data_IF_990273756593
#
_entry.id   IF_990273756593
#
_cell.length_a   1.000
_cell.length_b   1.000
_cell.length_c   1.000
_cell.angle_alpha   90.00
_cell.angle_beta   90.00
_cell.angle_gamma   90.00
#
_symmetry.space_group_name_H-M   'P 1'
#
loop_
_entity.id
_entity.type
_entity.pdbx_description
1 polymer ?
#
# COMPACT_ATOMS: atom_id res chain seq x y z
N UNK A 1 -6.22 7.22 9.07
CA UNK A 1 -6.49 7.77 7.89
C UNK A 1 -5.81 7.24 7.05
N UNK A 2 -5.67 6.62 5.79
CA UNK A 2 -4.67 5.39 4.77
C UNK A 2 -5.14 6.14 3.29
N UNK A 3 -3.52 7.00 2.95
CA UNK A 3 -3.08 7.83 1.33
C UNK A 3 -2.43 6.35 0.95
N UNK A 4 -2.61 6.57 -0.47
CA UNK A 4 -1.22 5.61 -1.26
C UNK A 4 -1.13 7.16 -2.69
N UNK A 5 -0.10 7.24 -2.56
CA UNK A 5 0.48 7.90 -3.62
C UNK A 5 1.41 7.16 -4.34
N UNK A 6 0.79 6.84 -5.68
CA UNK A 6 1.77 6.52 -6.61
C UNK A 6 2.16 7.18 -7.92
N UNK A 7 3.14 6.66 -8.94
CA UNK A 7 3.65 7.17 -9.82
C UNK A 7 3.78 6.05 -10.55
N UNK A 8 3.57 6.70 -12.19
CA UNK A 8 4.08 5.30 -13.18
C UNK A 8 4.77 5.54 -14.25
N UNK A 9 6.19 4.92 -14.50
CA UNK A 9 7.23 5.57 -15.91
C UNK A 9 6.66 4.17 -16.85
N UNK A 10 6.23 4.40 -17.88
CA UNK A 10 6.39 3.22 -19.17
C UNK A 10 7.45 2.66 -19.50
N UNK A 11 8.46 2.04 -19.79
CA UNK A 11 9.12 1.61 -20.30
C UNK A 11 9.64 0.53 -21.22
N UNK A 12 8.43 -0.04 -21.58
CA UNK A 12 8.31 -1.10 -22.78
C UNK A 12 6.54 -0.62 -23.66
N UNK A 13 6.07 -0.67 -24.26
CA UNK A 13 5.55 -0.81 -25.24
C UNK A 13 4.93 -1.59 -26.80
N UNK A 14 3.94 -2.35 -27.02
CA UNK A 14 3.99 -2.71 -27.95
C UNK A 14 1.97 -3.02 -28.73
N UNK A 15 1.82 -2.96 -29.72
CA UNK A 15 -0.01 -3.46 -29.29
C UNK A 15 -0.22 -4.20 -29.08
N UNK A 16 0.35 -5.73 -27.98
CA UNK A 16 -0.47 -6.28 -27.29
C UNK A 16 0.02 -6.41 -25.78
N UNK A 17 1.24 -5.35 -25.55
CA UNK A 17 1.85 -5.36 -24.15
C UNK A 17 2.33 -4.69 -23.88
N UNK A 18 2.55 -4.01 -22.46
CA UNK A 18 2.69 -2.83 -21.96
C UNK A 18 3.49 -3.22 -20.78
N UNK A 19 4.58 -2.44 -20.39
CA UNK A 19 5.61 -2.98 -18.85
C UNK A 19 5.26 -1.38 -18.34
N UNK A 20 5.35 -1.26 -17.00
CA UNK A 20 5.71 -0.42 -16.26
C UNK A 20 6.30 -0.35 -14.87
N UNK A 21 6.98 0.63 -14.70
CA UNK A 21 7.57 0.76 -13.22
C UNK A 21 7.05 1.60 -12.71
N UNK A 22 6.66 1.19 -11.30
CA UNK A 22 5.58 1.81 -10.58
C UNK A 22 6.41 2.40 -9.14
N UNK A 23 6.46 3.34 -8.57
CA UNK A 23 7.17 4.09 -7.35
C UNK A 23 5.97 4.50 -6.64
N UNK A 24 6.15 5.14 -5.18
CA UNK A 24 5.14 5.39 -4.45
C UNK A 24 5.61 5.71 -2.92
N UNK A 25 4.55 6.04 -2.42
CA UNK A 25 4.28 5.43 -0.35
C UNK A 25 2.83 5.73 -0.16
N UNK A 26 2.54 4.93 0.95
CA UNK A 26 1.96 4.56 1.45
C UNK A 26 1.56 5.02 3.22
N UNK A 27 0.66 6.03 3.45
CA UNK A 27 0.57 6.73 4.73
C UNK A 27 -0.78 5.87 5.09
N UNK A 28 -0.25 5.21 6.42
CA UNK A 28 -1.76 5.01 6.91
C UNK A 28 -1.64 4.80 8.76
N UNK A 29 -2.65 5.12 9.57
CA UNK A 29 -2.20 5.04 11.06
C UNK A 29 -2.88 4.39 12.03
N UNK A 30 -2.33 3.27 12.46
CA UNK A 30 -2.95 2.95 13.64
C UNK A 30 -3.49 3.43 14.94
N UNK A 31 -4.46 3.30 15.38
CA UNK A 31 -5.06 3.78 16.57
C UNK A 31 -4.96 2.55 17.28
N UNK A 32 -4.67 2.21 18.55
CA UNK A 32 -4.85 1.38 19.61
C UNK A 32 -5.52 1.98 20.85
N UNK A 33 -6.66 1.08 21.40
CA UNK A 33 -7.40 2.04 22.47
C UNK A 33 -7.36 0.81 22.99
N UNK A 34 -6.53 0.56 24.17
CA UNK A 34 -6.49 -0.34 25.60
C UNK A 34 -7.11 0.10 26.28
N UNK A 35 -8.15 -0.43 27.04
CA UNK A 35 -9.54 0.00 27.92
C UNK A 35 -8.39 -0.99 29.36
N UNK A 36 -7.78 -1.36 30.37
CA UNK A 36 -7.57 -1.91 31.62
C UNK A 36 -8.82 -1.78 32.65
N UNK A 37 -9.32 -2.41 32.71
CA UNK A 37 -9.79 -2.83 33.88
C UNK A 37 -9.55 -3.16 35.03
N UNK A 38 -8.74 -2.43 36.19
CA UNK A 38 -7.79 -3.11 37.11
C UNK A 38 -9.09 -3.02 38.28
N UNK A 39 -9.35 -4.12 38.87
CA UNK A 39 -9.75 -4.29 40.24
C UNK A 39 -10.92 -3.98 40.63
N UNK A 40 -12.26 -3.68 39.19
CA UNK A 40 -13.57 -3.60 39.20
C UNK A 40 -14.07 -1.99 39.80
N UNK A 41 -12.66 -1.09 40.03
CA UNK A 41 -12.23 0.09 40.77
C UNK A 41 -12.11 1.31 39.68
N UNK A 42 -11.11 0.92 38.69
CA UNK A 42 -10.29 2.15 37.99
C UNK A 42 -10.51 1.55 36.47
N UNK A 43 -10.82 2.32 35.14
CA UNK A 43 -10.53 1.89 34.01
C UNK A 43 -9.26 3.05 33.69
N UNK A 44 -8.09 2.41 33.42
CA UNK A 44 -7.07 2.91 32.78
C UNK A 44 -7.36 3.32 31.36
N UNK A 45 -7.43 3.50 31.41
CA UNK A 45 -7.61 4.05 29.46
C UNK A 45 -6.22 4.54 28.59
N UNK A 46 -5.63 3.80 27.99
CA UNK A 46 -4.05 4.27 27.47
C UNK A 46 -4.42 4.21 25.21
N UNK A 47 -4.49 5.60 25.15
CA UNK A 47 -4.37 5.52 23.73
C UNK A 47 -2.93 5.85 22.78
N UNK A 48 -2.53 4.81 22.13
CA UNK A 48 -1.57 5.04 21.23
C UNK A 48 -1.73 5.43 19.80
N UNK A 49 -1.54 6.34 18.90
CA UNK A 49 -1.72 6.14 17.35
C UNK A 49 -0.46 6.53 16.54
N UNK A 50 0.06 5.76 15.88
CA UNK A 50 1.11 5.80 15.30
C UNK A 50 0.61 5.63 14.11
N UNK A 51 1.21 6.26 12.73
CA UNK A 51 1.43 7.03 11.77
C UNK A 51 2.75 6.09 10.84
N UNK A 52 2.24 5.81 10.12
CA UNK A 52 3.77 4.98 9.16
C UNK A 52 3.62 5.24 7.70
N UNK A 53 5.00 5.46 7.15
CA UNK A 53 5.03 6.06 6.03
C UNK A 53 5.87 4.89 5.65
N UNK A 54 5.24 3.63 4.42
CA UNK A 54 5.57 2.49 3.82
C UNK A 54 5.73 3.08 2.39
N UNK A 55 7.62 3.38 1.76
CA UNK A 55 7.57 3.24 0.49
C UNK A 55 7.18 2.16 -0.39
N UNK A 56 6.60 2.14 -1.60
CA UNK A 56 6.24 1.17 -2.58
C UNK A 56 7.44 1.37 -3.63
N UNK A 57 7.56 0.63 -4.10
CA UNK A 57 7.62 0.76 -5.81
C UNK A 57 7.56 -1.12 -6.09
N UNK A 58 7.38 -1.10 -7.32
CA UNK A 58 6.58 -2.24 -8.11
C UNK A 58 6.71 -2.42 -9.79
N UNK A 59 5.86 -3.11 -10.19
CA UNK A 59 6.34 -3.71 -12.03
C UNK A 59 4.71 -3.95 -11.92
N UNK A 60 4.23 -3.23 -13.01
CA UNK A 60 3.01 -3.39 -13.97
C UNK A 60 3.21 -3.50 -14.83
N UNK A 61 2.03 -4.83 -15.07
CA UNK A 61 2.25 -5.50 -17.01
C UNK A 61 0.65 -5.65 -17.11
N UNK A 62 0.98 -5.30 -18.48
CA UNK A 62 -0.25 -5.81 -18.99
C UNK A 62 -0.35 -6.31 -20.70
N UNK A 63 -1.42 -7.06 -21.01
CA UNK A 63 -1.16 -7.79 -22.02
C UNK A 63 -2.60 -7.79 -22.52
N UNK A 64 -2.97 -7.22 -23.84
CA UNK A 64 -3.94 -7.72 -24.64
C UNK A 64 -4.25 -9.17 -24.98
N UNK A 65 -5.03 -9.71 -25.18
CA UNK A 65 -5.26 -11.40 -25.80
C UNK A 65 -6.47 -11.30 -26.76
N UNK A 66 -7.15 -10.13 -27.33
CA UNK A 66 -7.46 -10.17 -28.65
C UNK A 66 -8.97 -10.19 -28.23
N UNK A 67 -10.14 -9.56 -29.23
CA UNK A 67 -11.34 -9.92 -28.84
C UNK A 67 -12.07 -8.71 -27.82
N UNK A 68 -10.73 -7.72 -27.49
CA UNK A 68 -11.83 -6.78 -25.96
C UNK A 68 -11.17 -7.70 -24.77
N UNK A 69 -10.36 -8.72 -24.59
CA UNK A 69 -9.76 -9.23 -23.66
C UNK A 69 -8.68 -8.73 -23.39
N UNK A 70 -8.15 -8.80 -21.86
CA UNK A 70 -7.00 -8.09 -21.60
C UNK A 70 -6.70 -9.11 -20.33
N UNK A 71 -5.71 -9.38 -19.97
CA UNK A 71 -4.69 -9.10 -18.31
C UNK A 71 -3.72 -8.18 -17.68
N UNK A 72 -3.71 -7.59 -16.57
CA UNK A 72 -3.34 -6.70 -16.32
C UNK A 72 -2.70 -7.32 -14.43
N UNK A 73 -1.31 -7.40 -14.33
CA UNK A 73 -0.79 -7.66 -13.46
C UNK A 73 0.01 -6.80 -12.63
N UNK A 74 -0.04 -6.93 -11.44
CA UNK A 74 1.07 -5.84 -10.37
C UNK A 74 1.07 -6.31 -9.48
N UNK A 75 2.89 -6.29 -9.33
CA UNK A 75 3.69 -6.15 -8.29
C UNK A 75 4.21 -5.16 -7.38
N UNK A 76 4.03 -5.45 -6.07
CA UNK A 76 4.64 -4.84 -5.51
C UNK A 76 5.59 -4.66 -4.09
N UNK A 77 6.99 -4.15 -3.80
CA UNK A 77 7.44 -4.51 -2.88
C UNK A 77 7.51 -2.72 -1.95
N UNK A 78 7.43 -3.10 -0.68
CA UNK A 78 7.72 -2.19 0.24
C UNK A 78 8.20 -2.78 1.52
N UNK A 79 9.90 -1.95 1.38
CA UNK A 79 10.65 -2.46 2.13
C UNK A 79 10.27 -1.53 3.68
N UNK A 80 10.31 -2.64 4.84
CA UNK A 80 10.04 -2.31 5.98
C UNK A 80 10.75 -1.23 6.66
N UNK A 81 10.34 0.01 6.72
CA UNK A 81 11.28 1.17 7.40
C UNK A 81 11.09 1.39 8.78
N UNK A 82 11.82 0.47 9.43
CA UNK A 82 11.79 1.01 11.37
C UNK A 82 12.03 2.03 11.73
N UNK A 83 11.66 3.12 11.60
CA UNK A 83 11.71 4.41 12.62
C UNK A 83 11.35 3.63 14.35
#
# INVERSE_FOLDING_TARGET
MDVTATGFYRFYENGGFSADVLAGARVWSVSSDVDLLIAGAAAVSGGSQRTLIDPVAGLRIRASLGNGFGLSAYATWAPVVRG
#
